data_IF_162725202531
#
_entry.id   IF_162725202531
#
_cell.length_a   1.000
_cell.length_b   1.000
_cell.length_c   1.000
_cell.angle_alpha   90.00
_cell.angle_beta   90.00
_cell.angle_gamma   90.00
#
_symmetry.space_group_name_H-M   'P 1'
#
loop_
_entity.id
_entity.type
_entity.pdbx_description
1 polymer ?
#
# COMPACT_ATOMS: atom_id res chain seq x y z
N UNK A 1 71.23 -54.27 -56.59
CA UNK A 1 70.85 -53.28 -58.10
C UNK A 1 71.25 -51.89 -57.09
N UNK A 2 71.99 -51.01 -58.02
CA UNK A 2 72.38 -50.38 -59.06
C UNK A 2 71.19 -48.79 -59.09
N UNK A 3 71.22 -47.72 -59.34
CA UNK A 3 72.44 -47.53 -59.70
C UNK A 3 72.66 -45.74 -59.62
N UNK A 4 73.66 -45.47 -58.98
CA UNK A 4 74.30 -43.75 -59.28
C UNK A 4 73.17 -42.38 -59.78
N UNK A 5 73.59 -41.48 -59.19
CA UNK A 5 73.56 -39.87 -59.59
C UNK A 5 73.30 -38.94 -58.41
N UNK A 6 74.85 -38.29 -57.55
CA UNK A 6 75.07 -37.38 -58.27
C UNK A 6 74.22 -36.16 -57.88
N UNK A 7 74.24 -35.07 -57.61
CA UNK A 7 75.36 -33.86 -57.54
C UNK A 7 74.66 -32.90 -58.49
N UNK A 8 74.00 -31.15 -58.57
CA UNK A 8 74.69 -30.44 -57.16
C UNK A 8 73.32 -29.49 -57.48
N UNK A 9 73.19 -27.97 -56.87
CA UNK A 9 74.06 -27.52 -56.47
C UNK A 9 72.91 -26.58 -55.28
N UNK A 10 73.94 -25.41 -54.56
CA UNK A 10 73.11 -24.22 -53.52
C UNK A 10 72.29 -23.34 -54.37
N UNK A 11 71.36 -22.96 -53.40
CA UNK A 11 70.83 -21.57 -53.18
C UNK A 11 69.41 -21.39 -52.21
N UNK A 12 69.57 -19.80 -51.89
CA UNK A 12 68.31 -19.81 -50.69
C UNK A 12 66.58 -19.46 -51.37
N UNK A 13 66.15 -19.33 -50.25
CA UNK A 13 64.73 -19.18 -50.09
C UNK A 13 64.22 -18.83 -48.94
N UNK A 14 63.28 -17.35 -48.37
CA UNK A 14 63.23 -17.19 -47.35
C UNK A 14 61.82 -17.74 -46.93
N UNK A 15 61.11 -17.03 -45.67
CA UNK A 15 59.93 -16.73 -45.20
C UNK A 15 59.29 -17.89 -43.87
N UNK A 16 59.97 -17.53 -42.65
CA UNK A 16 59.79 -18.02 -41.60
C UNK A 16 60.49 -16.59 -40.57
N UNK A 17 60.34 -15.11 -41.40
CA UNK A 17 60.84 -14.21 -40.58
C UNK A 17 59.83 -13.83 -39.66
N UNK A 18 59.24 -14.71 -38.66
CA UNK A 18 58.65 -13.81 -37.06
C UNK A 18 59.71 -12.80 -36.74
N UNK A 19 59.47 -11.27 -37.14
CA UNK A 19 60.00 -10.45 -36.81
C UNK A 19 59.90 -10.67 -35.02
N UNK A 20 61.23 -9.96 -34.49
CA UNK A 20 60.94 -9.24 -33.15
C UNK A 20 59.87 -8.27 -33.19
N UNK A 21 59.27 -7.71 -34.15
CA UNK A 21 58.39 -6.73 -34.14
C UNK A 21 57.11 -7.48 -34.02
N UNK A 22 56.75 -8.72 -34.59
CA UNK A 22 55.55 -9.04 -34.73
C UNK A 22 55.84 -10.07 -33.21
N UNK A 23 56.72 -10.88 -32.51
CA UNK A 23 56.85 -11.30 -31.21
C UNK A 23 56.69 -10.27 -30.15
N UNK A 24 56.99 -8.76 -30.29
CA UNK A 24 56.72 -7.67 -29.22
C UNK A 24 54.91 -7.38 -29.46
N UNK A 25 54.71 -7.56 -30.74
CA UNK A 25 53.37 -6.99 -30.93
C UNK A 25 52.66 -7.92 -30.16
N UNK A 26 52.73 -9.74 -30.43
CA UNK A 26 52.02 -10.31 -29.94
C UNK A 26 51.75 -10.58 -27.97
N UNK A 27 52.67 -10.46 -27.70
CA UNK A 27 53.31 -10.13 -26.52
C UNK A 27 52.54 -8.29 -25.84
N UNK A 28 52.69 -7.50 -26.65
CA UNK A 28 51.97 -6.32 -26.07
C UNK A 28 49.75 -6.66 -26.53
N UNK A 29 50.08 -7.58 -27.01
CA UNK A 29 48.26 -7.89 -27.32
C UNK A 29 47.69 -8.36 -26.32
N UNK A 30 48.53 -9.98 -25.74
CA UNK A 30 48.48 -10.69 -24.98
C UNK A 30 48.35 -9.53 -23.54
N UNK A 31 49.43 -8.49 -23.30
CA UNK A 31 49.38 -7.77 -22.22
C UNK A 31 48.02 -6.75 -22.20
N UNK A 32 47.80 -6.31 -23.49
CA UNK A 32 46.70 -5.43 -23.49
C UNK A 32 45.19 -6.21 -23.18
N UNK A 33 45.22 -7.42 -23.08
CA UNK A 33 44.28 -8.17 -23.11
C UNK A 33 44.02 -8.49 -21.90
N UNK A 34 45.09 -9.20 -21.22
CA UNK A 34 45.29 -9.75 -19.82
C UNK A 34 45.08 -8.02 -19.19
N UNK A 35 44.91 -6.75 -19.14
CA UNK A 35 44.96 -5.59 -18.68
C UNK A 35 43.82 -5.31 -18.69
N UNK A 36 42.60 -5.57 -19.67
CA UNK A 36 41.75 -5.58 -19.94
C UNK A 36 40.58 -6.07 -19.33
N UNK A 37 41.05 -7.78 -19.22
CA UNK A 37 40.66 -9.20 -18.63
C UNK A 37 40.63 -8.43 -16.93
N UNK A 38 41.90 -7.75 -16.51
CA UNK A 38 42.15 -7.76 -15.24
C UNK A 38 40.83 -6.17 -14.53
N UNK A 39 40.79 -5.14 -15.49
CA UNK A 39 39.83 -4.48 -15.52
C UNK A 39 38.66 -4.51 -15.10
N UNK A 40 37.85 -4.93 -16.24
CA UNK A 40 36.83 -5.81 -15.99
C UNK A 40 36.43 -6.75 -15.03
N UNK A 41 37.63 -7.72 -14.46
CA UNK A 41 37.08 -7.96 -12.65
C UNK A 41 37.20 -7.37 -12.13
N UNK A 42 38.00 -6.31 -11.88
CA UNK A 42 38.04 -5.25 -10.92
C UNK A 42 36.63 -4.16 -10.92
N UNK A 43 36.34 -3.86 -11.95
CA UNK A 43 34.87 -3.34 -12.01
C UNK A 43 33.95 -4.50 -11.47
N UNK A 44 33.88 -5.08 -11.91
CA UNK A 44 32.95 -6.46 -11.43
C UNK A 44 32.85 -6.74 -9.93
N UNK A 45 34.33 -7.08 -9.44
CA UNK A 45 34.44 -7.08 -7.58
C UNK A 45 34.20 -6.05 -6.95
N UNK A 46 34.08 -4.60 -7.74
CA UNK A 46 33.68 -3.54 -7.00
C UNK A 46 32.25 -3.08 -7.03
N UNK A 47 31.75 -3.96 -8.07
CA UNK A 47 30.45 -3.37 -8.03
C UNK A 47 29.43 -4.94 -7.40
N UNK A 48 30.25 -5.99 -7.25
CA UNK A 48 29.97 -7.26 -6.23
C UNK A 48 29.96 -6.63 -4.85
N UNK A 49 31.17 -5.69 -4.43
CA UNK A 49 31.54 -5.16 -3.01
C UNK A 49 30.96 -4.18 -2.96
N UNK A 50 29.89 -3.39 -3.82
CA UNK A 50 29.50 -2.27 -3.48
C UNK A 50 28.17 -2.69 -2.99
N UNK A 51 27.58 -3.18 -3.76
CA UNK A 51 25.80 -4.60 -3.80
C UNK A 51 25.83 -4.82 -2.56
N UNK A 52 26.85 -5.74 -2.40
CA UNK A 52 27.32 -6.16 -0.74
C UNK A 52 27.14 -5.17 0.13
N UNK A 53 27.74 -4.06 0.37
CA UNK A 53 27.60 -3.28 1.18
C UNK A 53 25.99 -2.34 1.96
N UNK A 54 25.75 -2.18 0.15
CA UNK A 54 24.48 -1.87 0.04
C UNK A 54 23.55 -2.48 1.17
N UNK A 55 23.04 -4.31 0.31
CA UNK A 55 22.47 -4.77 0.71
C UNK A 55 22.58 -5.14 2.25
N UNK A 56 24.17 -5.08 2.90
CA UNK A 56 24.77 -4.98 4.47
C UNK A 56 24.02 -4.18 5.11
N UNK A 57 24.00 -2.69 4.66
CA UNK A 57 23.56 -1.71 5.23
C UNK A 57 21.63 -1.72 5.10
N UNK A 58 21.03 -1.79 3.85
CA UNK A 58 19.62 -2.55 3.97
C UNK A 58 19.01 -3.45 4.97
N UNK A 59 19.79 -4.63 5.05
CA UNK A 59 19.59 -5.50 5.91
C UNK A 59 19.41 -5.13 7.33
N UNK A 60 20.37 -3.77 8.12
CA UNK A 60 20.41 -3.34 9.57
C UNK A 60 19.62 -2.48 9.60
N UNK A 61 19.01 -1.61 8.70
CA UNK A 61 17.60 -1.01 8.26
C UNK A 61 16.45 -1.40 8.88
N UNK A 62 16.57 -2.50 8.10
CA UNK A 62 15.26 -3.63 8.21
C UNK A 62 15.06 -4.25 9.77
N UNK A 63 16.18 -4.67 10.45
CA UNK A 63 16.25 -5.16 11.68
C UNK A 63 16.00 -3.58 12.88
N UNK A 64 16.41 -2.89 12.18
CA UNK A 64 16.01 -1.87 13.25
C UNK A 64 14.44 -1.19 13.12
N UNK A 65 13.94 -1.36 12.04
CA UNK A 65 12.61 -1.05 11.94
C UNK A 65 11.95 -2.17 12.53
N UNK A 66 12.10 -3.03 12.04
CA UNK A 66 11.11 -4.83 12.97
C UNK A 66 12.11 -4.10 14.69
N UNK A 67 12.75 -4.05 15.20
CA UNK A 67 13.17 -3.62 16.26
C UNK A 67 12.06 -2.64 16.82
N UNK A 68 12.01 -1.34 16.35
CA UNK A 68 10.96 -0.01 16.88
C UNK A 68 9.77 -0.81 16.19
N UNK A 69 9.49 -1.65 15.60
CA UNK A 69 7.74 -1.84 15.19
C UNK A 69 7.40 -3.31 16.61
N UNK A 70 8.47 -4.15 16.86
CA UNK A 70 8.26 -4.86 17.98
C UNK A 70 7.98 -3.69 19.26
N UNK A 71 8.79 -2.76 19.29
CA UNK A 71 8.80 -2.22 20.92
C UNK A 71 7.16 -1.55 20.94
N UNK A 72 7.11 -0.73 20.05
CA UNK A 72 5.55 0.49 19.51
C UNK A 72 4.58 -0.86 20.40
N UNK A 73 4.35 -2.09 19.23
CA UNK A 73 3.40 -3.22 19.87
C UNK A 73 3.15 -3.89 21.35
N UNK A 74 4.80 -3.85 22.07
CA UNK A 74 4.95 -4.10 23.12
C UNK A 74 4.53 -2.72 24.33
N UNK A 75 4.83 -1.97 23.75
CA UNK A 75 4.13 -0.70 24.69
C UNK A 75 2.44 -0.65 24.62
N UNK A 76 2.10 -1.02 23.33
CA UNK A 76 0.23 -0.98 23.20
C UNK A 76 0.09 -2.59 24.04
N UNK A 77 0.80 -3.41 23.72
CA UNK A 77 0.39 -4.49 24.82
C UNK A 77 0.45 -4.07 26.30
N UNK A 78 1.41 -3.20 26.84
CA UNK A 78 1.46 -3.45 27.70
C UNK A 78 0.53 -2.59 28.44
N UNK A 79 -0.23 -1.32 28.03
CA UNK A 79 -1.34 -0.04 28.08
C UNK A 79 -2.36 -0.67 28.24
N UNK A 80 -2.73 -2.03 27.29
CA UNK A 80 -4.10 -2.46 27.57
C UNK A 80 -3.92 -3.92 28.38
N UNK A 81 -3.00 -4.14 28.80
CA UNK A 81 -2.96 -5.32 30.08
C UNK A 81 -3.16 -3.88 31.28
N UNK A 82 -3.07 -3.10 31.31
CA UNK A 82 -2.93 -1.91 32.44
C UNK A 82 -4.21 -1.42 32.61
N UNK A 83 -5.01 -0.82 31.34
CA UNK A 83 -6.50 -0.81 31.34
C UNK A 83 -7.37 -1.83 31.62
N UNK A 84 -7.15 -2.38 31.78
CA UNK A 84 -8.43 -3.99 32.10
C UNK A 84 -9.35 -4.13 31.41
N UNK A 85 -9.07 -3.77 29.90
CA UNK A 85 -10.50 -3.84 29.60
C UNK A 85 -10.58 -5.73 28.12
N UNK A 86 -11.46 -6.49 28.57
CA UNK A 86 -11.31 -8.07 28.22
C UNK A 86 -11.39 -7.84 27.02
N UNK A 87 -11.46 -8.99 26.57
CA UNK A 87 -11.40 -8.94 24.67
C UNK A 87 -12.74 -8.74 24.42
N UNK A 88 -14.09 -9.52 25.44
CA UNK A 88 -15.34 -9.49 25.22
C UNK A 88 -15.81 -8.16 25.26
N UNK A 89 -15.47 -7.27 26.39
CA UNK A 89 -15.88 -6.27 25.85
C UNK A 89 -15.32 -5.20 24.43
N UNK A 90 -14.20 -5.30 24.57
CA UNK A 90 -13.51 -4.84 22.81
C UNK A 90 -14.09 -5.57 21.75
N UNK A 91 -14.67 -6.71 21.86
CA UNK A 91 -15.61 -6.94 20.74
C UNK A 91 -16.74 -6.35 21.13
N UNK A 92 -17.35 -6.24 21.76
CA UNK A 92 -18.76 -5.41 21.99
C UNK A 92 -18.88 -4.35 21.70
N UNK A 93 -18.11 -3.32 21.40
CA UNK A 93 -17.80 -2.18 20.60
C UNK A 93 -17.02 -2.00 19.36
N UNK A 94 -16.02 -3.00 19.00
CA UNK A 94 -16.36 -3.08 17.68
C UNK A 94 -17.37 -3.65 16.81
N UNK A 95 -18.06 -4.47 17.37
CA UNK A 95 -19.16 -4.96 16.61
C UNK A 95 -20.41 -3.67 16.35
N UNK A 96 -20.25 -2.96 17.05
CA UNK A 96 -21.32 -1.68 16.44
C UNK A 96 -20.94 -1.25 15.44
N UNK A 97 -22.28 -0.60 14.50
CA UNK A 97 -22.37 0.02 13.51
C UNK A 97 -21.73 1.48 13.31
N UNK A 98 -21.12 1.71 12.63
CA UNK A 98 -19.87 3.13 12.41
C UNK A 98 -21.01 4.24 13.00
N UNK A 99 -22.18 4.38 12.61
CA UNK A 99 -23.14 5.29 12.77
C UNK A 99 -23.38 5.70 14.68
N UNK A 100 -23.71 4.24 14.75
CA UNK A 100 -23.95 3.88 16.28
C UNK A 100 -22.59 4.17 17.29
N UNK A 101 -21.54 3.97 17.05
CA UNK A 101 -19.82 4.10 17.24
C UNK A 101 -19.96 5.51 17.05
N UNK A 102 -19.67 6.37 16.34
CA UNK A 102 -20.18 7.83 16.30
C UNK A 102 -21.22 8.53 17.34
N UNK A 103 -22.24 8.33 17.72
CA UNK A 103 -23.31 8.53 18.17
C UNK A 103 -22.89 8.42 19.43
N UNK A 104 -22.24 7.39 19.92
CA UNK A 104 -21.93 6.81 21.52
C UNK A 104 -21.13 7.83 22.17
N UNK A 105 -19.87 8.01 20.96
CA UNK A 105 -18.49 9.28 20.56
C UNK A 105 -19.18 10.41 21.09
N UNK A 106 -19.94 10.97 20.16
CA UNK A 106 -20.61 12.24 20.23
C UNK A 106 -21.43 12.26 21.75
N UNK A 107 -22.07 11.24 22.23
CA UNK A 107 -23.05 11.81 23.22
C UNK A 107 -22.37 11.26 24.59
N UNK A 108 -20.96 11.05 24.51
CA UNK A 108 -19.91 10.50 25.95
C UNK A 108 -20.18 8.87 26.67
N UNK A 109 -21.45 8.15 25.57
CA UNK A 109 -21.80 6.78 26.49
C UNK A 109 -20.49 6.02 26.04
N UNK A 110 -19.36 6.56 25.20
CA UNK A 110 -18.10 5.68 24.97
C UNK A 110 -17.26 6.76 25.15
N UNK A 111 -16.04 6.56 25.56
CA UNK A 111 -14.71 7.44 25.49
C UNK A 111 -13.54 7.11 24.47
N UNK A 112 -13.55 8.07 23.61
CA UNK A 112 -11.99 7.95 22.25
C UNK A 112 -11.12 6.80 23.00
N UNK A 113 -10.36 6.89 24.22
CA UNK A 113 -9.83 5.66 24.54
C UNK A 113 -10.28 4.59 24.89
N UNK A 114 -11.45 4.40 25.30
CA UNK A 114 -12.01 2.93 25.58
C UNK A 114 -12.08 2.74 24.28
N UNK A 115 -12.46 3.32 23.18
CA UNK A 115 -12.80 2.95 21.79
C UNK A 115 -11.51 2.87 20.54
N UNK A 116 -10.31 3.55 21.42
CA UNK A 116 -8.86 3.15 20.68
C UNK A 116 -8.03 1.97 21.44
N UNK A 117 -8.30 1.62 22.23
CA UNK A 117 -8.00 0.44 23.52
C UNK A 117 -8.92 -0.97 22.28
N UNK A 118 -10.51 -1.14 22.94
CA UNK A 118 -10.95 -1.95 21.83
C UNK A 118 -10.60 -2.54 20.62
N UNK A 119 -10.38 -0.87 19.81
CA UNK A 119 -9.58 -1.69 18.34
C UNK A 119 -7.77 -1.59 18.33
N UNK A 120 -7.52 -1.48 19.25
CA UNK A 120 -6.39 -2.26 19.19
C UNK A 120 -5.97 -3.46 19.85
N UNK A 121 -6.65 -3.69 20.73
CA UNK A 121 -6.76 -5.35 21.19
C UNK A 121 -7.71 -6.05 20.10
N UNK A 122 -8.60 -5.80 18.99
CA UNK A 122 -8.62 -6.25 18.26
C UNK A 122 -7.44 -6.11 16.85
N UNK A 123 -6.93 -5.33 17.28
CA UNK A 123 -5.70 -5.00 15.49
C UNK A 123 -4.70 -5.91 15.99
N UNK A 124 -4.06 -6.60 17.49
CA UNK A 124 -3.14 -7.36 17.86
C UNK A 124 -3.54 -8.54 17.48
N UNK A 125 -4.71 -9.05 17.61
CA UNK A 125 -5.63 -10.69 17.51
C UNK A 125 -5.31 -10.65 15.72
N UNK A 126 -5.97 -9.41 15.30
CA UNK A 126 -5.83 -10.01 13.82
C UNK A 126 -4.18 -9.46 13.24
N UNK A 127 -3.35 -8.80 13.74
CA UNK A 127 -2.41 -8.88 13.00
C UNK A 127 -1.38 -9.95 13.31
N UNK A 128 -1.22 -10.97 14.47
CA UNK A 128 -0.98 -11.97 15.24
C UNK A 128 -1.28 -13.22 13.97
N UNK A 129 -2.77 -13.44 13.73
CA UNK A 129 -3.46 -14.34 12.37
C UNK A 129 -3.02 -13.62 11.33
N UNK A 130 -2.94 -12.47 10.65
CA UNK A 130 -2.95 -11.96 9.60
C UNK A 130 -1.45 -11.17 9.07
N UNK A 131 -0.78 -10.83 9.78
CA UNK A 131 0.75 -9.80 9.77
C UNK A 131 0.12 -8.19 8.62
N UNK A 132 -1.07 -7.73 9.27
CA UNK A 132 -1.93 -6.41 8.53
C UNK A 132 -1.40 -5.28 8.84
N UNK A 133 -0.69 -5.08 10.24
CA UNK A 133 -0.59 -3.88 10.85
C UNK A 133 1.35 -4.13 10.82
N UNK A 134 1.96 -2.72 10.50
CA UNK A 134 3.35 -2.85 10.21
C UNK A 134 3.61 -1.68 11.66
N UNK A 135 3.15 -1.11 11.96
CA UNK A 135 3.10 -0.01 13.32
C UNK A 135 1.97 0.12 13.94
N UNK A 136 2.38 -0.09 15.23
CA UNK A 136 1.09 0.53 16.00
C UNK A 136 1.99 2.17 16.32
N UNK A 137 0.65 3.27 16.94
CA UNK A 137 1.19 4.85 16.19
C UNK A 137 0.85 5.16 18.14
N UNK A 138 2.51 5.39 18.71
CA UNK A 138 2.30 5.71 20.35
C UNK A 138 1.91 6.86 20.55
N UNK A 139 1.61 7.77 19.55
CA UNK A 139 1.13 9.35 20.11
C UNK A 139 -0.93 8.84 20.15
N UNK A 140 -1.12 7.92 19.46
CA UNK A 140 -3.06 7.45 19.51
C UNK A 140 -3.51 7.88 20.88
N UNK A 141 -2.41 6.75 22.05
CA UNK A 141 -3.44 6.83 23.59
C UNK A 141 -3.46 8.83 23.99
N UNK A 142 -1.89 9.37 23.14
CA UNK A 142 -2.38 10.79 24.05
C UNK A 142 -3.10 12.04 23.14
N UNK A 143 -3.33 11.32 21.72
CA UNK A 143 -4.77 12.04 21.51
C UNK A 143 -6.00 11.78 21.59
N UNK A 144 -6.34 10.22 22.02
CA UNK A 144 -7.39 9.76 22.02
C UNK A 144 -7.65 10.26 24.11
N UNK A 145 -6.93 10.40 25.00
CA UNK A 145 -7.03 11.23 26.07
C UNK A 145 -7.15 12.77 26.00
N UNK A 146 -6.45 13.56 25.07
CA UNK A 146 -6.69 14.73 24.60
C UNK A 146 -7.98 15.02 24.87
N UNK A 147 -9.19 14.02 23.43
CA UNK A 147 -10.02 14.36 23.09
C UNK A 147 -11.08 13.98 23.91
N UNK A 148 -10.73 13.11 25.18
CA UNK A 148 -11.70 13.28 25.98
C UNK A 148 -11.48 14.09 27.12
N UNK A 149 -10.75 15.09 26.89
CA UNK A 149 -10.80 16.24 27.94
C UNK A 149 -11.58 17.67 27.29
N UNK A 150 -11.89 17.00 26.21
CA UNK A 150 -12.69 18.35 25.84
C UNK A 150 -13.93 18.82 26.17
N UNK A 151 -14.15 19.79 26.49
CA UNK A 151 -15.93 20.54 26.83
C UNK A 151 -16.72 20.05 25.70
N UNK A 152 -16.14 19.95 24.44
CA UNK A 152 -16.99 19.96 23.42
C UNK A 152 -16.44 19.04 22.37
N UNK A 153 -16.78 17.92 21.69
CA UNK A 153 -16.18 17.26 20.42
C UNK A 153 -15.72 17.56 19.49
N UNK A 154 -14.54 17.40 19.44
CA UNK A 154 -13.94 18.01 18.55
C UNK A 154 -14.46 16.74 16.91
N UNK A 155 -15.09 17.98 16.18
CA UNK A 155 -15.48 17.36 14.61
C UNK A 155 -16.13 16.20 15.05
N UNK A 156 -16.79 15.93 13.47
CA UNK A 156 -17.36 14.77 13.20
C UNK A 156 -17.49 13.35 13.21
N UNK A 157 -16.17 13.27 13.30
CA UNK A 157 -14.95 12.00 13.56
C UNK A 157 -14.22 11.93 15.19
N UNK A 158 -14.50 12.48 15.76
CA UNK A 158 -14.07 12.80 17.47
C UNK A 158 -13.93 11.37 18.11
N UNK A 159 -12.63 10.58 18.11
CA UNK A 159 -12.39 9.68 18.48
C UNK A 159 -12.64 7.94 17.71
N UNK A 160 -12.99 8.52 16.69
CA UNK A 160 -12.76 7.37 15.82
C UNK A 160 -11.81 7.06 15.32
N UNK A 161 -11.52 5.59 15.43
CA UNK A 161 -9.96 4.98 15.08
C UNK A 161 -9.71 4.81 13.60
N UNK A 162 -8.36 5.42 13.14
CA UNK A 162 -8.71 5.04 11.85
C UNK A 162 -6.93 4.42 11.37
N UNK A 163 -7.22 3.37 10.42
CA UNK A 163 -5.96 3.06 10.15
C UNK A 163 -5.43 3.28 9.11
N UNK A 164 -4.38 3.19 8.71
CA UNK A 164 -3.30 4.20 7.60
C UNK A 164 -2.64 3.37 6.48
N UNK A 165 -2.59 3.44 5.48
CA UNK A 165 -2.03 2.55 4.52
C UNK A 165 -0.28 3.42 4.71
N UNK A 166 0.66 2.05 5.24
CA UNK A 166 2.09 2.16 4.86
C UNK A 166 2.60 3.88 4.17
N UNK A 167 1.87 3.59 3.03
CA UNK A 167 2.32 4.32 2.05
C UNK A 167 1.88 6.42 2.42
N UNK A 168 1.29 6.59 3.12
CA UNK A 168 1.01 7.47 3.95
C UNK A 168 2.38 8.27 4.69
N UNK A 169 2.77 9.19 4.24
CA UNK A 169 4.33 10.07 5.12
C UNK A 169 3.44 10.67 6.51
N UNK A 170 3.97 10.52 7.43
CA UNK A 170 3.51 10.60 9.06
C UNK A 170 4.84 11.26 9.37
N UNK A 171 4.25 12.27 10.60
CA UNK A 171 5.44 12.79 11.06
C UNK A 171 6.07 11.81 12.14
N UNK A 172 7.31 12.11 12.17
CA UNK A 172 8.36 11.60 12.77
C UNK A 172 8.53 9.66 11.87
N UNK A 173 7.81 9.26 11.53
CA UNK A 173 7.44 7.83 10.94
C UNK A 173 8.65 7.94 9.20
N UNK A 174 8.89 6.92 8.64
CA UNK A 174 9.95 6.55 7.73
C UNK A 174 8.59 6.23 6.69
N UNK A 175 8.08 6.08 5.47
CA UNK A 175 7.49 5.47 4.45
C UNK A 175 8.10 5.09 3.31
N UNK A 176 8.12 3.72 3.17
CA UNK A 176 9.41 2.52 2.69
C UNK A 176 8.61 2.19 1.50
N UNK A 177 7.23 1.72 0.91
CA UNK A 177 6.44 0.98 0.45
C UNK A 177 7.32 -0.01 -0.14
N UNK A 178 7.36 -1.01 1.18
CA UNK A 178 8.78 -2.24 1.39
C UNK A 178 9.90 -2.24 0.95
N UNK A 179 10.42 -1.45 0.24
CA UNK A 179 11.70 -0.96 -0.04
C UNK A 179 12.56 -0.67 1.09
N UNK A 180 13.43 -1.49 1.46
CA UNK A 180 14.59 -1.13 2.82
C UNK A 180 15.27 -0.24 2.60
N UNK A 181 15.84 -0.05 1.54
CA UNK A 181 16.45 1.53 1.30
C UNK A 181 15.93 2.74 1.81
N UNK A 182 14.37 3.19 1.57
CA UNK A 182 13.60 4.16 2.15
C UNK A 182 13.01 4.07 3.69
N UNK A 183 14.09 2.86 4.40
CA UNK A 183 13.61 2.99 5.63
C UNK A 183 14.92 4.25 6.54
N UNK A 184 14.21 4.90 7.22
CA UNK A 184 15.01 5.78 8.14
C UNK A 184 14.96 7.09 7.41
N UNK A 185 14.05 7.27 6.10
CA UNK A 185 13.69 8.82 5.61
C UNK A 185 12.45 9.47 6.42
N UNK A 186 12.74 9.42 7.38
CA UNK A 186 11.65 10.36 8.29
C UNK A 186 11.12 11.44 8.18
N UNK A 187 9.93 11.46 8.25
CA UNK A 187 8.80 12.86 7.50
C UNK A 187 8.81 13.80 8.59
N UNK A 188 8.46 15.13 8.25
CA UNK A 188 8.40 15.68 9.27
C UNK A 188 7.02 16.44 9.17
N UNK A 189 6.30 16.28 8.28
CA UNK A 189 5.00 16.18 8.08
C UNK A 189 4.11 15.23 7.96
N UNK A 190 2.84 15.25 8.05
CA UNK A 190 1.98 14.44 8.15
C UNK A 190 1.35 14.73 6.41
N UNK A 191 0.81 13.52 6.14
CA UNK A 191 0.33 13.87 4.93
C UNK A 191 -1.12 14.77 4.97
N UNK A 192 -1.44 15.19 3.84
CA UNK A 192 -2.78 15.93 3.82
C UNK A 192 -3.97 15.23 4.49
N UNK A 193 -4.35 14.63 4.31
CA UNK A 193 -5.42 13.66 4.65
C UNK A 193 -5.36 13.44 6.22
N UNK A 194 -4.19 13.05 6.25
CA UNK A 194 -3.91 12.42 8.24
C UNK A 194 -4.16 13.54 8.78
N UNK A 195 -4.04 15.10 8.64
CA UNK A 195 -4.08 16.15 8.93
C UNK A 195 -5.30 16.72 9.33
N UNK A 196 -6.29 16.59 7.47
CA UNK A 196 -7.83 16.44 8.11
C UNK A 196 -8.16 15.24 8.67
N UNK A 197 -8.01 14.28 9.31
CA UNK A 197 -8.18 13.54 10.22
C UNK A 197 -8.22 14.19 11.53
N UNK A 198 -6.79 14.43 11.43
CA UNK A 198 -6.40 15.13 13.02
C UNK A 198 -7.69 16.05 13.43
N UNK A 199 -7.97 16.71 12.38
CA UNK A 199 -8.42 18.02 12.55
C UNK A 199 -10.22 18.05 12.77
N UNK A 200 -10.45 16.74 12.34
CA UNK A 200 -11.90 16.41 11.76
C UNK A 200 -12.26 15.47 13.68
N UNK A 201 -10.70 15.38 14.36
CA UNK A 201 -11.01 14.66 15.84
C UNK A 201 -11.09 13.04 15.76
N UNK A 202 -10.59 12.60 14.32
CA UNK A 202 -10.18 11.19 14.28
C UNK A 202 -8.65 10.56 15.28
N UNK A 203 -8.94 8.90 15.69
CA UNK A 203 -7.23 8.78 16.29
C UNK A 203 -6.56 8.10 15.44
N UNK A 204 -5.58 8.53 14.24
CA UNK A 204 -4.53 7.60 13.72
C UNK A 204 -4.11 6.38 14.68
N UNK A 205 -4.00 5.06 14.44
CA UNK A 205 -4.26 4.42 16.06
C UNK A 205 -2.64 2.91 15.41
N UNK A 206 -2.97 2.60 13.76
CA UNK A 206 -2.07 1.84 13.58
C UNK A 206 -1.79 2.30 11.37
N UNK A 207 -0.83 1.77 11.40
CA UNK A 207 -0.40 1.54 10.17
C UNK A 207 0.06 0.15 9.29
N UNK A 208 -0.62 0.09 8.07
CA UNK A 208 -1.06 -1.84 7.69
C UNK A 208 -0.01 -1.63 6.30
N UNK A 209 0.23 -2.81 5.92
CA UNK A 209 0.84 -3.38 5.47
C UNK A 209 0.91 -2.76 3.42
N UNK A 210 2.12 -3.30 2.91
CA UNK A 210 1.72 -3.35 1.60
C UNK A 210 2.54 -4.20 1.18
N UNK A 211 2.31 -4.44 -0.19
CA UNK A 211 3.36 -4.82 -1.27
C UNK A 211 4.88 -4.58 -1.59
N UNK A 212 5.97 -5.05 -1.76
CA UNK A 212 6.85 -3.98 -2.38
C UNK A 212 6.73 -3.26 -3.73
N UNK A 213 7.03 -2.20 -3.90
CA UNK A 213 6.71 -1.52 -4.39
C UNK A 213 5.42 -0.95 -4.79
N UNK A 214 4.09 -1.33 -3.95
CA UNK A 214 3.16 -1.10 -4.14
C UNK A 214 2.30 -1.88 -5.37
N UNK A 215 2.89 -2.02 -6.60
CA UNK A 215 2.34 -2.68 -7.75
C UNK A 215 1.91 -4.01 -7.78
N UNK A 216 1.75 -4.76 -6.91
CA UNK A 216 1.53 -5.85 -6.76
C UNK A 216 -0.36 -6.07 -6.20
N UNK A 217 -1.06 -6.70 -6.51
CA UNK A 217 -1.96 -7.38 -6.11
C UNK A 217 -2.36 -8.56 -5.26
N UNK A 218 -1.38 -8.58 -4.79
CA UNK A 218 -1.38 -9.29 -3.04
C UNK A 218 -0.72 -8.34 -1.76
N UNK A 219 0.00 -8.52 -1.18
CA UNK A 219 0.56 -7.68 0.05
C UNK A 219 1.71 -8.48 0.70
N UNK A 220 3.23 -7.89 0.23
CA UNK A 220 3.96 -8.96 0.79
C UNK A 220 5.48 -8.20 0.43
N UNK A 221 6.18 -8.03 1.84
CA UNK A 221 7.35 -7.22 1.50
C UNK A 221 8.43 -7.79 1.99
N UNK A 222 9.95 -7.64 1.89
CA UNK A 222 10.84 -7.98 2.48
C UNK A 222 11.35 -7.21 3.86
N UNK A 223 10.49 -6.47 4.27
CA UNK A 223 10.66 -5.19 5.74
C UNK A 223 9.67 -6.22 6.70
N UNK A 224 8.42 -6.38 6.34
CA UNK A 224 7.33 -6.60 7.15
C UNK A 224 7.02 -8.05 6.99
N UNK A 225 6.94 -8.61 5.59
CA UNK A 225 6.39 -9.71 5.21
C UNK A 225 5.56 -9.74 4.34
N UNK A 226 4.72 -11.23 4.36
CA UNK A 226 3.36 -11.27 3.70
C UNK A 226 2.08 -11.04 4.85
N UNK A 227 1.27 -10.71 3.98
CA UNK A 227 -0.28 -10.44 5.28
C UNK A 227 -1.40 -11.49 4.21
N UNK A 228 -2.09 -11.99 5.43
CA UNK A 228 -3.01 -13.14 4.80
C UNK A 228 -4.10 -12.53 4.70
N UNK A 229 -5.45 -13.32 4.27
CA UNK A 229 -6.67 -12.72 3.87
C UNK A 229 -7.47 -13.45 5.47
N UNK A 230 -8.70 -12.21 5.78
CA UNK A 230 -8.72 -11.91 6.74
C UNK A 230 -10.38 -13.63 6.64
N UNK A 231 -10.44 -14.25 5.63
CA UNK A 231 -11.60 -14.93 5.41
C UNK A 231 -10.92 -16.30 5.43
N UNK A 232 -9.68 -16.23 4.42
CA UNK A 232 -8.93 -17.86 4.27
C UNK A 232 -7.65 -17.62 3.99
N UNK A 233 -6.97 -17.73 5.12
CA UNK A 233 -5.45 -17.74 5.28
C UNK A 233 -4.60 -18.31 4.52
N UNK A 234 -5.21 -19.53 3.20
CA UNK A 234 -4.35 -19.56 1.97
C UNK A 234 -4.26 -18.83 0.75
N UNK A 235 -4.70 -17.53 1.35
CA UNK A 235 -5.35 -15.97 0.09
C UNK A 235 -4.16 -14.95 0.27
N UNK A 236 -4.37 -14.25 -0.69
CA UNK A 236 -3.88 -12.85 -0.59
C UNK A 236 -4.99 -12.11 0.16
N UNK A 237 -4.96 -11.53 0.68
CA UNK A 237 -5.77 -10.03 0.96
C UNK A 237 -5.95 -9.14 -0.30
N UNK A 238 -5.51 -9.37 -1.29
CA UNK A 238 -5.25 -8.50 -2.36
C UNK A 238 -4.53 -7.41 -2.17
N UNK A 239 -4.37 -6.24 -3.10
CA UNK A 239 -2.91 -5.47 -2.97
C UNK A 239 -3.55 -4.00 -3.54
N UNK A 240 -2.69 -2.91 -3.83
CA UNK A 240 -1.34 -2.74 -2.67
C UNK A 240 -2.26 -2.27 -1.80
N UNK A 241 -3.58 -1.77 -0.97
CA UNK A 241 -4.15 -1.78 0.09
C UNK A 241 -4.58 -2.61 0.73
N UNK A 242 -3.99 -3.78 0.55
CA UNK A 242 -4.06 -5.34 1.84
C UNK A 242 -4.31 -5.31 2.72
N UNK A 243 -3.31 -4.76 3.37
CA UNK A 243 -2.89 -4.38 5.40
C UNK A 243 -4.29 -3.58 5.65
N UNK A 244 -5.06 -2.26 5.35
CA UNK A 244 -6.54 -1.86 5.68
C UNK A 244 -7.29 -3.11 5.51
N UNK A 245 -7.49 -4.01 4.15
CA UNK A 245 -8.19 -4.53 3.71
C UNK A 245 -8.72 -5.71 4.49
N UNK A 246 -7.52 -6.63 5.25
CA UNK A 246 -7.09 -7.68 6.25
C UNK A 246 -7.66 -7.03 7.36
N UNK A 247 -6.72 -5.81 8.01
CA UNK A 247 -7.38 -5.58 9.45
C UNK A 247 -8.96 -5.08 9.48
N UNK A 248 -9.56 -4.39 8.63
CA UNK A 248 -11.21 -4.08 8.72
C UNK A 248 -11.97 -5.20 8.67
N UNK A 249 -11.41 -5.89 7.53
CA UNK A 249 -11.92 -7.46 7.29
C UNK A 249 -11.78 -8.53 8.39
N UNK A 250 -11.47 -8.11 9.06
CA UNK A 250 -11.09 -8.72 10.73
C UNK A 250 -12.02 -8.33 12.11
N UNK A 251 -12.52 -7.31 11.52
CA UNK A 251 -13.80 -6.12 12.57
C UNK A 251 -12.56 -5.46 13.34
N UNK A 252 -11.09 -5.11 13.04
CA UNK A 252 -9.87 -4.56 13.83
C UNK A 252 -9.79 -2.75 13.16
N UNK A 253 -10.41 -2.74 12.12
CA UNK A 253 -10.55 -1.33 11.82
C UNK A 253 -11.87 -0.48 11.62
N UNK A 254 -12.46 0.16 12.29
CA UNK A 254 -14.45 0.78 11.37
C UNK A 254 -13.81 1.36 10.62
N UNK A 255 -12.57 2.27 10.51
CA UNK A 255 -12.81 3.36 9.20
C UNK A 255 -11.10 3.23 8.89
N UNK A 256 -10.78 3.40 7.80
CA UNK A 256 -9.08 2.95 7.15
C UNK A 256 -9.26 3.72 6.13
N UNK A 257 -8.04 4.45 5.50
CA UNK A 257 -7.34 5.18 4.37
C UNK A 257 -6.59 4.26 3.08
N UNK A 258 -6.53 4.29 2.44
CA UNK A 258 -5.81 3.45 0.77
C UNK A 258 -5.60 4.46 -0.36
N UNK A 259 -4.51 4.19 -1.42
CA UNK A 259 -4.95 4.40 -2.50
C UNK A 259 -5.01 3.53 -3.98
N UNK A 260 -5.63 3.96 -4.68
CA UNK A 260 -5.98 3.24 -5.90
C UNK A 260 -5.67 3.83 -7.21
N UNK A 261 -4.52 3.08 -7.87
CA UNK A 261 -4.11 3.58 -9.13
C UNK A 261 -4.64 2.84 -10.33
N UNK A 262 -4.98 1.11 -10.00
CA UNK A 262 -5.39 0.03 -11.10
C UNK A 262 -6.13 -0.83 -10.37
N UNK A 263 -6.82 0.00 -9.22
CA UNK A 263 -7.14 -1.52 -8.53
C UNK A 263 -6.98 -1.13 -7.35
N UNK A 264 -6.55 -0.95 -6.29
CA UNK A 264 -5.54 -1.44 -5.06
C UNK A 264 -6.42 -0.34 -3.79
N UNK A 265 -7.75 0.10 -3.87
CA UNK A 265 -8.18 0.10 -3.21
C UNK A 265 -9.73 -0.91 -3.52
N UNK A 266 -10.20 -1.17 -4.59
CA UNK A 266 -11.21 -1.55 -4.95
C UNK A 266 -10.96 -3.44 -4.45
N UNK A 267 -9.48 -3.79 -5.36
CA UNK A 267 -9.41 -5.26 -4.98
C UNK A 267 -9.02 -6.22 -3.83
N UNK A 268 -8.49 -5.19 -2.94
CA UNK A 268 -8.68 -5.87 -1.84
C UNK A 268 -10.18 -5.40 -0.50
N UNK A 269 -10.70 -4.48 -0.94
CA UNK A 269 -11.44 -4.47 -0.34
C UNK A 269 -12.84 -6.03 -1.31
N UNK A 270 -12.68 -6.07 -2.14
CA UNK A 270 -13.67 -7.25 -2.38
C UNK A 270 -12.87 -8.43 -1.82
N UNK A 271 -11.83 -8.57 -2.29
CA UNK A 271 -10.89 -9.80 -1.44
C UNK A 271 -11.25 -10.15 0.00
N UNK A 272 -11.09 -8.87 0.82
CA UNK A 272 -11.60 -8.97 2.57
C UNK A 272 -12.69 -9.31 2.95
N UNK A 273 -13.87 -8.69 1.99
CA UNK A 273 -15.41 -8.45 2.39
C UNK A 273 -15.65 -7.21 2.91
N UNK A 274 -14.93 -5.99 2.17
CA UNK A 274 -15.45 -4.98 3.24
C UNK A 274 -15.35 -3.32 2.21
N UNK A 275 -15.80 -2.27 1.95
CA UNK A 275 -16.62 -1.48 1.36
C UNK A 275 -14.70 -0.77 1.24
N UNK A 276 -14.84 0.01 0.05
CA UNK A 276 -13.75 0.54 -0.09
C UNK A 276 -13.87 1.38 -1.73
N UNK A 277 -13.93 2.87 -1.31
CA UNK A 277 -14.07 3.74 -2.26
C UNK A 277 -12.98 4.40 -3.27
N UNK A 278 -12.67 4.49 -4.36
CA UNK A 278 -12.33 5.25 -5.43
C UNK A 278 -12.92 6.46 -5.41
N UNK A 279 -12.34 7.45 -4.86
CA UNK A 279 -13.14 9.00 -5.65
C UNK A 279 -12.24 8.84 -7.21
N UNK A 280 -12.65 10.24 -7.71
CA UNK A 280 -12.11 10.84 -9.00
C UNK A 280 -11.28 11.41 -8.25
N UNK A 281 -10.11 11.73 -9.63
CA UNK A 281 -8.72 11.98 -9.31
C UNK A 281 -8.73 13.16 -9.04
N UNK A 282 -7.73 13.76 -7.87
CA UNK A 282 -7.40 15.08 -7.45
C UNK A 282 -9.11 15.40 -6.31
N UNK A 283 -9.91 14.68 -6.15
CA UNK A 283 -11.26 14.98 -5.13
C UNK A 283 -10.70 14.55 -3.69
N UNK A 284 -10.06 14.09 -3.18
CA UNK A 284 -9.15 14.01 -2.33
C UNK A 284 -7.63 14.31 -2.68
N UNK A 285 -7.13 14.86 -1.79
CA UNK A 285 -5.50 15.19 -1.31
C UNK A 285 -4.37 14.19 -1.89
N UNK A 286 -3.61 14.49 -2.65
CA UNK A 286 -2.47 13.23 -2.69
C UNK A 286 -1.38 13.66 -2.14
N UNK A 287 -1.19 14.86 -1.19
CA UNK A 287 0.27 15.43 -0.78
C UNK A 287 0.69 14.83 0.29
N UNK A 288 1.63 14.13 0.75
CA UNK A 288 2.34 13.36 1.23
C UNK A 288 1.95 11.27 1.27
N UNK A 289 1.43 11.50 0.05
CA UNK A 289 1.36 9.90 -0.14
C UNK A 289 2.58 9.20 -1.67
N UNK A 290 3.25 8.60 -1.13
CA UNK A 290 4.27 8.23 -1.39
C UNK A 290 4.53 7.85 -3.12
N UNK A 291 5.57 7.91 -4.06
CA UNK A 291 5.18 7.75 -5.06
C UNK A 291 6.57 7.33 -5.80
N UNK A 292 6.55 5.94 -6.95
CA UNK A 292 8.19 5.42 -6.83
C UNK A 292 7.99 5.98 -8.61
N UNK A 293 7.00 6.81 -8.92
CA UNK A 293 6.66 7.35 -10.82
C UNK A 293 6.30 9.08 -10.66
N UNK A 294 7.27 9.55 -9.70
CA UNK A 294 7.45 10.75 -9.43
C UNK A 294 7.59 11.42 -10.96
N UNK A 295 6.52 12.62 -11.21
CA UNK A 295 6.35 12.95 -12.85
C UNK A 295 5.19 12.02 -13.49
N UNK A 296 4.68 11.23 -13.35
CA UNK A 296 3.91 10.42 -14.21
C UNK A 296 2.21 10.68 -13.71
N UNK A 297 1.31 11.85 -15.16
CA UNK A 297 0.33 12.14 -14.86
C UNK A 297 -0.70 11.64 -16.08
N UNK A 298 -0.26 10.91 -16.60
CA UNK A 298 -1.17 9.80 -17.38
C UNK A 298 -2.58 9.10 -16.35
N UNK A 299 -2.19 8.27 -15.58
CA UNK A 299 -2.86 6.75 -14.76
C UNK A 299 -2.21 7.46 -13.17
N UNK A 300 -2.91 8.89 -12.82
CA UNK A 300 -2.85 9.06 -11.21
C UNK A 300 -3.54 7.80 -10.72
N UNK A 301 -3.13 7.77 -9.42
CA UNK A 301 -3.80 7.24 -8.33
C UNK A 301 -4.93 8.08 -8.05
N UNK A 302 -5.93 7.66 -6.89
CA UNK A 302 -6.72 8.47 -5.95
C UNK A 302 -6.27 8.20 -4.75
N UNK A 303 -6.48 8.59 -3.61
CA UNK A 303 -6.78 8.49 -2.22
C UNK A 303 -8.08 8.47 -1.78
N UNK A 304 -8.51 7.51 -0.91
CA UNK A 304 -9.57 7.21 -0.75
C UNK A 304 -9.88 6.16 0.39
N UNK A 305 -11.65 6.21 1.40
CA UNK A 305 -11.55 5.36 2.77
C UNK A 305 -11.92 3.76 2.20
N UNK A 306 -11.79 3.13 3.16
CA UNK A 306 -12.15 2.24 3.27
C UNK A 306 -12.80 1.48 4.53
N UNK A 307 -13.74 0.90 4.40
CA UNK A 307 -14.65 1.24 6.05
C UNK A 307 -15.32 -0.73 6.03
N UNK A 308 -15.61 -0.82 7.22
CA UNK A 308 -16.60 -2.23 7.55
C UNK A 308 -18.02 -2.12 7.06
N UNK A 309 -18.44 -0.71 7.10
CA UNK A 309 -19.73 -0.67 6.70
C UNK A 309 -19.69 0.72 5.45
N UNK A 310 -21.20 0.99 5.36
CA UNK A 310 -20.76 1.78 3.92
C UNK A 310 -20.99 3.21 4.53
N UNK A 311 -21.61 3.33 5.66
CA UNK A 311 -21.93 4.63 6.28
C UNK A 311 -20.44 5.37 6.90
N UNK A 312 -19.19 4.68 7.30
CA UNK A 312 -18.23 5.12 7.44
C UNK A 312 -17.53 5.25 6.01
N UNK A 313 -17.68 4.90 5.02
CA UNK A 313 -17.68 5.42 3.54
C UNK A 313 -17.95 6.70 3.39
N UNK A 314 -19.34 7.05 3.34
CA UNK A 314 -19.80 8.18 3.36
C UNK A 314 -19.80 9.26 4.48
N UNK A 315 -19.69 9.25 5.25
CA UNK A 315 -19.62 10.44 6.37
C UNK A 315 -17.80 10.39 6.34
N UNK A 316 -16.59 9.59 6.28
CA UNK A 316 -15.56 10.05 5.90
C UNK A 316 -15.10 10.43 4.59
N UNK A 317 -15.96 10.65 3.45
CA UNK A 317 -15.88 11.17 2.52
C UNK A 317 -16.42 12.30 2.46
N UNK A 318 -17.59 12.89 3.32
CA UNK A 318 -18.22 14.23 3.23
C UNK A 318 -17.56 14.82 4.23
N UNK A 319 -17.30 14.67 5.43
CA UNK A 319 -16.38 15.29 6.01
C UNK A 319 -14.79 15.65 6.06
N UNK A 320 -14.08 14.69 5.12
CA UNK A 320 -12.96 15.06 4.80
C UNK A 320 -12.79 15.89 3.63
N UNK A 321 -13.83 16.57 3.22
CA UNK A 321 -13.75 17.31 2.24
C UNK A 321 -13.80 18.58 2.88
N UNK A 322 -13.16 18.90 3.78
CA UNK A 322 -12.97 20.23 4.66
C UNK A 322 -12.72 21.24 4.17
N UNK A 323 -12.75 22.69 5.02
CA UNK A 323 -11.95 23.63 3.88
C UNK A 323 -10.47 23.81 4.83
N UNK A 324 -10.31 22.97 5.74
CA UNK A 324 -8.57 22.85 5.94
C UNK A 324 -7.93 21.75 4.60
N UNK A 325 -8.81 20.95 4.18
CA UNK A 325 -8.28 19.38 3.15
C UNK A 325 -8.20 20.40 1.79
N UNK A 326 -9.03 21.69 1.28
CA UNK A 326 -9.02 22.30 0.27
C UNK A 326 -7.22 23.33 0.78
N UNK A 327 -7.10 23.95 2.08
CA UNK A 327 -6.14 24.86 2.03
C UNK A 327 -5.31 24.32 2.01
N UNK A 328 -4.53 23.24 2.59
CA UNK A 328 -3.61 22.61 2.75
C UNK A 328 -3.33 21.96 1.55
N UNK A 329 -3.81 21.67 0.29
CA UNK A 329 -3.69 21.56 -1.09
C UNK A 329 -4.64 21.93 -2.27
N UNK A 330 -4.31 23.01 -2.68
CA UNK A 330 -4.99 23.66 -3.37
C UNK A 330 -4.92 23.32 -4.82
N UNK A 331 -4.47 22.41 -5.03
CA UNK A 331 -4.64 21.44 -6.65
C UNK A 331 -6.17 20.27 -6.35
N UNK A 332 -6.74 20.47 -5.25
CA UNK A 332 -7.64 19.84 -4.80
C UNK A 332 -8.79 21.18 -5.67
N UNK A 333 -9.58 20.36 -6.59
CA UNK A 333 -11.27 21.31 -6.51
C UNK A 333 -12.03 21.25 -5.25
N UNK A 334 -12.25 22.81 -5.26
CA UNK A 334 -12.73 22.50 -3.86
C UNK A 334 -14.14 22.35 -3.22
N UNK A 335 -14.88 21.12 -3.53
CA UNK A 335 -15.76 20.79 -4.07
C UNK A 335 -16.31 20.04 -2.78
N UNK A 336 -17.09 20.51 -2.06
CA UNK A 336 -17.86 19.72 -1.03
C UNK A 336 -18.45 18.57 -1.32
N UNK A 337 -18.92 17.96 -0.32
CA UNK A 337 -20.00 16.79 -0.28
C UNK A 337 -21.88 17.19 -0.79
N UNK A 338 -22.50 16.76 -1.33
CA UNK A 338 -23.50 17.17 -2.16
C UNK A 338 -24.63 16.31 -1.53
N UNK A 339 -25.44 16.50 -0.74
CA UNK A 339 -26.26 16.19 0.48
C UNK A 339 -27.86 15.99 -0.63
N UNK A 340 -27.36 16.93 -1.13
CA UNK A 340 -28.78 16.76 -1.79
C UNK A 340 -28.90 16.00 -3.73
N UNK A 341 -27.97 15.70 -3.96
CA UNK A 341 -27.41 14.96 -4.67
C UNK A 341 -27.60 13.51 -3.95
N UNK A 342 -26.94 13.08 -2.81
CA UNK A 342 -27.00 12.16 -2.63
C UNK A 342 -28.33 11.41 -1.78
N UNK A 343 -29.15 11.88 -1.29
CA UNK A 343 -29.82 11.64 -0.73
C UNK A 343 -31.45 11.71 -1.75
N UNK A 344 -31.16 11.45 -3.11
CA UNK A 344 -31.89 11.70 -3.99
C UNK A 344 -32.54 10.09 -4.02
N UNK A 345 -34.19 10.03 -3.67
CA UNK A 345 -34.28 8.97 -3.75
C UNK A 345 -35.03 8.73 -5.76
N UNK A 346 -34.86 9.32 -6.72
CA UNK A 346 -35.15 9.31 -7.43
C UNK A 346 -34.65 8.53 -8.73
N UNK A 347 -35.50 7.28 -9.19
CA UNK A 347 -35.68 6.29 -9.89
C UNK A 347 -33.90 6.28 -11.13
N UNK A 348 -32.93 5.59 -10.69
CA UNK A 348 -32.00 5.58 -11.50
C UNK A 348 -32.19 4.91 -12.73
N UNK A 349 -31.46 5.30 -13.67
CA UNK A 349 -31.05 4.47 -15.06
C UNK A 349 -29.34 3.68 -14.67
N UNK A 350 -29.13 2.62 -14.28
CA UNK A 350 -28.09 1.99 -14.48
C UNK A 350 -27.39 1.27 -15.01
N UNK A 351 -26.08 1.71 -15.88
CA UNK A 351 -25.51 0.38 -16.81
C UNK A 351 -24.72 -0.39 -16.26
N UNK A 352 -25.09 -1.70 -16.76
CA UNK A 352 -24.05 -2.76 -15.61
C UNK A 352 -24.05 -3.83 -17.16
N UNK A 353 -22.51 -4.26 -17.24
CA UNK A 353 -21.86 -5.48 -18.04
C UNK A 353 -21.67 -6.84 -16.49
N UNK A 354 -21.77 -7.54 -17.26
CA UNK A 354 -21.21 -8.49 -16.51
C UNK A 354 -19.42 -9.60 -16.96
N UNK A 355 -19.30 -8.76 -18.18
CA UNK A 355 -18.16 -9.25 -19.52
C UNK A 355 -17.64 -7.91 -19.84
N UNK A 356 -15.82 -7.47 -19.78
CA UNK A 356 -15.68 -6.63 -19.99
C UNK A 356 -15.06 -6.81 -21.75
N UNK A 357 -14.99 -7.53 -22.23
CA UNK A 357 -14.47 -7.93 -23.17
C UNK A 357 -12.83 -8.47 -23.37
N UNK A 358 -12.15 -8.90 -22.17
CA UNK A 358 -11.00 -9.09 -22.24
C UNK A 358 -10.80 -10.39 -20.72
N UNK A 359 -10.97 -9.96 -19.62
CA UNK A 359 -11.15 -11.05 -18.81
C UNK A 359 -12.61 -11.48 -18.11
N UNK A 360 -12.59 -12.87 -18.72
CA UNK A 360 -13.31 -13.62 -18.28
C UNK A 360 -13.80 -13.60 -16.67
N UNK A 361 -15.25 -13.11 -16.50
CA UNK A 361 -15.46 -12.77 -15.31
C UNK A 361 -15.82 -14.52 -14.55
N UNK A 362 -15.71 -14.61 -13.56
CA UNK A 362 -15.52 -16.33 -12.55
C UNK A 362 -17.51 -16.36 -11.71
N UNK A 363 -17.51 -17.40 -12.36
CA UNK A 363 -19.16 -17.53 -12.01
C UNK A 363 -19.68 -16.82 -10.49
N UNK A 364 -19.13 -16.85 -9.54
CA UNK A 364 -19.28 -16.06 -8.33
C UNK A 364 -19.35 -14.32 -8.21
N UNK A 365 -18.69 -14.09 -9.27
CA UNK A 365 -18.51 -12.80 -9.17
C UNK A 365 -19.84 -11.93 -10.41
N UNK A 366 -19.90 -13.46 -11.58
CA UNK A 366 -20.98 -13.19 -12.39
C UNK A 366 -22.38 -13.13 -12.00
N UNK A 367 -22.46 -14.16 -10.66
CA UNK A 367 -23.64 -14.71 -10.62
C UNK A 367 -24.25 -12.68 -9.19
N UNK A 368 -22.94 -12.84 -8.49
CA UNK A 368 -22.81 -11.22 -7.78
C UNK A 368 -23.37 -9.86 -8.48
N UNK A 369 -22.99 -9.70 -9.28
CA UNK A 369 -23.67 -9.14 -10.77
C UNK A 369 -24.90 -9.05 -10.87
N UNK A 370 -25.86 -10.01 -11.13
CA UNK A 370 -27.04 -10.44 -11.92
C UNK A 370 -27.80 -9.69 -10.44
N UNK A 371 -27.60 -10.93 -9.65
CA UNK A 371 -28.19 -10.66 -7.84
C UNK A 371 -28.61 -8.74 -7.48
N UNK A 372 -27.33 -8.37 -8.43
CA UNK A 372 -27.23 -6.81 -8.26
C UNK A 372 -28.18 -6.01 -8.53
N UNK A 373 -27.99 -6.40 -10.19
CA UNK A 373 -28.51 -6.09 -11.26
C UNK A 373 -30.54 -6.80 -11.06
N UNK A 374 -30.76 -7.35 -10.65
CA UNK A 374 -32.01 -7.94 -10.58
C UNK A 374 -32.48 -7.42 -9.03
N UNK A 375 -31.85 -6.80 -8.23
CA UNK A 375 -32.17 -5.92 -7.10
C UNK A 375 -32.74 -4.90 -7.57
N UNK A 376 -31.79 -3.76 -8.26
CA UNK A 376 -32.21 -3.00 -8.55
C UNK A 376 -33.33 -2.66 -9.72
N UNK A 377 -33.36 -3.52 -10.21
CA UNK A 377 -34.70 -4.09 -10.98
C UNK A 377 -36.24 -3.62 -10.02
N UNK A 378 -35.84 -4.48 -8.95
CA UNK A 378 -37.06 -5.05 -8.01
C UNK A 378 -37.64 -3.76 -6.98
N UNK A 379 -36.15 -3.32 -6.91
CA UNK A 379 -36.17 -1.31 -6.71
C UNK A 379 -37.45 -0.82 -6.87
N UNK A 380 -37.13 -0.55 -8.65
CA UNK A 380 -37.93 0.74 -9.67
C UNK A 380 -36.81 0.94 -10.32
N UNK A 381 -35.98 1.10 -10.42
CA UNK A 381 -34.66 1.31 -11.38
C UNK A 381 -34.51 0.62 -12.76
N UNK A 382 -33.99 1.54 -13.40
CA UNK A 382 -34.15 0.57 -14.99
C UNK A 382 -33.05 0.21 -14.84
N UNK A 383 -32.70 -0.57 -15.61
CA UNK A 383 -31.27 -1.07 -15.39
C UNK A 383 -31.23 -1.59 -16.67
N UNK A 384 -30.05 -1.65 -17.34
CA UNK A 384 -29.92 -1.70 -18.72
C UNK A 384 -27.96 -2.23 -19.33
N UNK A 385 -28.09 -3.11 -19.77
CA UNK A 385 -26.79 -3.75 -20.63
C UNK A 385 -25.95 -2.53 -21.18
N UNK A 386 -24.57 -1.93 -20.74
CA UNK A 386 -23.68 -1.55 -21.49
C UNK A 386 -22.61 -2.05 -21.14
N UNK A 387 -21.43 -2.58 -22.51
CA UNK A 387 -20.37 -3.12 -22.46
C UNK A 387 -20.06 -2.18 -22.37
N UNK A 388 -18.67 -2.65 -22.07
CA UNK A 388 -17.18 -1.72 -22.59
C UNK A 388 -16.94 -1.42 -23.78
N UNK A 389 -16.66 -0.88 -24.58
CA UNK A 389 -16.72 -0.82 -26.08
C UNK A 389 -14.70 -0.69 -26.06
N UNK A 390 -14.31 -0.24 -24.94
CA UNK A 390 -12.62 0.57 -25.53
C UNK A 390 -12.06 -1.30 -25.43
N UNK A 391 -12.17 -2.19 -25.03
CA UNK A 391 -10.93 -3.01 -24.96
C UNK A 391 -10.35 -4.26 -26.84
N UNK A 392 -11.22 -3.74 -27.54
CA UNK A 392 -10.98 -4.29 -28.92
C UNK A 392 -9.69 -4.04 -30.08
N UNK A 393 -9.13 -3.16 -28.94
CA UNK A 393 -7.79 -2.37 -30.08
C UNK A 393 -6.32 -2.78 -29.90
N UNK A 394 -6.47 -4.05 -28.88
CA UNK A 394 -5.16 -4.46 -28.11
C UNK A 394 -4.65 -6.39 -28.48
N UNK A 395 -5.06 -6.62 -29.87
CA UNK A 395 -5.09 -7.97 -30.59
C UNK A 395 -4.80 -8.11 -32.00
#
# INVERSE_FOLDING_TARGET
MSRVLRKLDIMHCPWILITRTQLKMASNSCKVFAFGAGAVLTIFVVERVKKWKTATQVGKKIQRKRQQCKAARANVEEVLRECGMTCDQAKTIVALPYMELQRQLQNGSLTALQVLHAYQIMALEATDRLNCVTEFLPEAEAIAQSLDKLDKKNGPLHGIPVSLKESFELAGNDSSAGLGHWLEDYKSQDAVIIQVLKDLGAVPFVRTNVPQTMMLSETNNPIFGRTLNPVDLSRVPGGSTGGEAALIGAGASVLGFGSDVGGSIRQPSHCCGCYGLKPTLERMSRKGHISLAKGQTLISGAVGPMSRDFDGILESLKHCLSDLHFALDPQVAPLKFNDSIFSSTQPLRVGFYDYDGYCRTVPACERAVLIAKDTLERLGHTVCYFPIVFMKYYN
#
